data_IF_674950281797
#
_entry.id   IF_674950281797
#
_cell.length_a   1.000
_cell.length_b   1.000
_cell.length_c   1.000
_cell.angle_alpha   90.00
_cell.angle_beta   90.00
_cell.angle_gamma   90.00
#
_symmetry.space_group_name_H-M   'P 1'
#
loop_
_entity.id
_entity.type
_entity.pdbx_description
1 polymer ?
#
# COMPACT_ATOMS: atom_id res chain seq x y z
N UNK A 1 -11.74 -16.86 4.86
CA UNK A 1 -13.26 -16.88 4.84
C UNK A 1 -14.08 -15.08 3.97
N UNK A 2 -15.31 -15.39 3.81
CA UNK A 2 -16.01 -14.08 3.46
C UNK A 2 -15.62 -12.73 4.28
N UNK A 3 -15.11 -12.47 5.70
CA UNK A 3 -14.76 -11.49 6.30
C UNK A 3 -13.02 -11.00 5.97
N UNK A 4 -12.43 -11.35 5.73
CA UNK A 4 -10.79 -11.71 5.37
C UNK A 4 -11.06 -11.00 4.23
N UNK A 5 -11.99 -10.79 2.92
CA UNK A 5 -12.52 -9.86 1.64
C UNK A 5 -12.97 -8.70 2.50
N UNK A 6 -13.77 -8.58 3.31
CA UNK A 6 -14.24 -7.09 3.69
C UNK A 6 -13.74 -6.40 4.04
N UNK A 7 -12.67 -7.05 5.05
CA UNK A 7 -11.94 -6.29 5.80
C UNK A 7 -10.71 -5.72 5.14
N UNK A 8 -10.32 -6.36 3.47
CA UNK A 8 -8.92 -5.95 3.10
C UNK A 8 -9.77 -4.83 2.09
N UNK A 9 -10.84 -5.07 1.45
CA UNK A 9 -11.47 -3.85 0.60
C UNK A 9 -11.49 -2.53 1.78
N UNK A 10 -12.11 -2.71 3.14
CA UNK A 10 -12.10 -1.41 3.87
C UNK A 10 -11.17 -1.10 4.21
N UNK A 11 -10.12 -1.47 4.69
CA UNK A 11 -8.88 -1.46 4.75
C UNK A 11 -8.10 -0.41 3.41
N UNK A 12 -8.25 -0.76 2.55
CA UNK A 12 -7.77 -0.45 1.07
C UNK A 12 -8.69 0.84 0.88
N UNK A 13 -9.66 0.67 0.77
CA UNK A 13 -10.46 2.02 0.60
C UNK A 13 -10.37 2.99 1.36
N UNK A 14 -10.24 2.67 2.82
CA UNK A 14 -9.59 4.04 4.38
C UNK A 14 -8.20 4.62 3.46
N UNK A 15 -7.22 3.54 3.34
CA UNK A 15 -5.81 4.12 2.87
C UNK A 15 -5.55 4.75 1.42
N UNK A 16 -6.85 4.80 0.79
CA UNK A 16 -7.11 5.23 -0.37
C UNK A 16 -7.37 7.22 -0.59
N UNK A 17 -8.63 7.32 0.92
CA UNK A 17 -9.56 8.09 1.38
C UNK A 17 -8.65 9.24 2.01
N UNK A 18 -7.50 8.64 3.09
CA UNK A 18 -6.25 8.58 3.55
C UNK A 18 -5.31 9.32 2.78
N UNK A 19 -5.25 9.25 1.31
CA UNK A 19 -4.06 9.23 0.45
C UNK A 19 -3.08 8.59 0.33
N UNK A 20 -2.32 7.60 1.26
CA UNK A 20 -1.90 6.59 1.68
C UNK A 20 -0.97 5.95 0.38
N UNK A 21 0.08 6.28 0.15
CA UNK A 21 0.57 5.73 -1.45
C UNK A 21 2.10 4.66 -1.00
N UNK A 22 1.25 3.46 -1.77
CA UNK A 22 2.50 2.24 -2.01
C UNK A 22 3.67 2.51 -3.08
N UNK A 23 4.87 2.74 -2.52
CA UNK A 23 5.84 2.69 -3.50
C UNK A 23 6.24 1.71 -3.63
N UNK A 24 6.63 1.12 -5.03
CA UNK A 24 7.12 -0.17 -5.40
C UNK A 24 8.02 -0.15 -6.97
N UNK A 25 8.76 -1.19 -7.24
CA UNK A 25 8.72 -1.93 -8.24
C UNK A 25 7.58 -3.22 -8.88
N UNK A 26 7.57 -3.25 -10.07
CA UNK A 26 6.70 -4.13 -10.68
C UNK A 26 7.29 -5.69 -10.52
N UNK A 27 8.90 -5.76 -10.83
CA UNK A 27 9.80 -7.03 -10.33
C UNK A 27 10.14 -7.25 -8.85
N UNK A 28 9.76 -6.49 -7.86
CA UNK A 28 10.03 -6.72 -6.92
C UNK A 28 8.97 -7.39 -5.76
N UNK A 29 9.94 -8.80 -5.08
CA UNK A 29 9.00 -9.63 -4.65
C UNK A 29 8.35 -9.43 -3.59
N UNK A 30 8.85 -8.25 -2.48
CA UNK A 30 8.58 -7.98 -1.40
C UNK A 30 7.12 -6.91 -1.60
N UNK A 31 7.38 -6.46 -2.78
CA UNK A 31 6.08 -5.53 -3.52
C UNK A 31 5.21 -6.75 -3.63
N UNK A 32 5.06 -7.78 -4.83
CA UNK A 32 4.12 -8.74 -4.91
C UNK A 32 3.52 -9.40 -3.44
N UNK A 33 4.72 -9.82 -2.31
CA UNK A 33 4.16 -9.90 -0.90
C UNK A 33 2.87 -9.22 -0.58
N UNK A 34 3.17 -7.81 -0.51
CA UNK A 34 2.22 -6.93 0.29
C UNK A 34 1.34 -6.64 -1.03
N UNK A 35 1.30 -6.69 -1.73
CA UNK A 35 0.08 -7.03 -2.67
C UNK A 35 -0.55 -7.74 -2.51
N UNK A 36 0.06 -9.15 -2.18
CA UNK A 36 -1.04 -10.55 -2.26
C UNK A 36 -1.48 -10.49 -1.27
N UNK A 37 -1.27 -9.59 0.39
CA UNK A 37 -2.03 -9.43 1.32
C UNK A 37 -3.36 -8.65 1.21
N UNK A 38 -3.55 -8.03 0.44
CA UNK A 38 -4.89 -6.96 0.04
C UNK A 38 -5.62 -8.27 -1.16
N UNK A 39 -4.83 -9.17 -1.63
CA UNK A 39 -6.02 -9.93 -2.64
C UNK A 39 -6.35 -9.30 -3.82
N UNK A 40 -7.53 -9.19 -4.23
CA UNK A 40 -8.34 -8.25 -4.92
C UNK A 40 -8.95 -6.57 -4.66
N UNK A 41 -8.32 -6.42 -3.47
CA UNK A 41 -8.97 -5.01 -2.99
C UNK A 41 -7.28 -4.30 -3.10
N UNK A 42 -6.04 -4.92 -3.90
CA UNK A 42 -5.20 -4.31 -4.20
C UNK A 42 -4.93 -3.52 -5.44
N UNK A 43 -6.48 -3.25 -6.00
CA UNK A 43 -7.30 -2.39 -6.76
C UNK A 43 -7.48 -1.12 -6.36
N UNK A 44 -7.38 -0.78 -5.69
CA UNK A 44 -7.99 0.01 -5.11
C UNK A 44 -7.28 0.75 -4.61
N UNK A 45 -5.95 0.04 -4.13
CA UNK A 45 -5.00 0.58 -3.36
C UNK A 45 -4.01 1.73 -4.30
N UNK A 46 -3.85 3.21 -4.03
CA UNK A 46 -2.71 4.51 -5.31
C UNK A 46 -1.61 3.47 -4.54
N UNK A 47 -0.63 3.16 -6.07
CA UNK A 47 0.39 2.48 -6.36
C UNK A 47 0.97 3.79 -7.44
N UNK A 48 2.63 3.75 -6.54
CA UNK A 48 3.38 4.74 -7.70
C UNK A 48 4.10 3.50 -8.02
N UNK A 49 4.72 2.94 -9.38
CA UNK A 49 5.49 2.51 -10.21
C UNK A 49 6.97 3.11 -10.11
N UNK A 50 8.11 2.75 -9.65
CA UNK A 50 9.56 3.68 -9.42
C UNK A 50 10.32 2.52 -10.15
N UNK A 51 10.11 1.66 -11.23
CA UNK A 51 11.26 1.47 -12.39
C UNK A 51 10.29 2.09 -13.88
N UNK A 52 11.31 2.74 -14.02
CA UNK A 52 11.12 3.42 -15.70
C UNK A 52 10.94 1.93 -16.39
N UNK A 53 11.30 1.25 -16.42
CA UNK A 53 10.75 0.03 -17.31
C UNK A 53 9.30 -0.38 -17.18
N UNK A 54 8.60 -0.05 -15.92
CA UNK A 54 7.18 -0.10 -15.54
C UNK A 54 6.04 0.30 -16.37
N UNK A 55 4.68 0.12 -16.36
CA UNK A 55 3.60 0.80 -16.59
C UNK A 55 3.25 2.21 -15.93
N UNK A 56 3.44 3.11 -16.62
CA UNK A 56 2.66 4.54 -15.86
C UNK A 56 4.19 5.17 -14.96
N UNK A 57 5.21 5.02 -14.68
CA UNK A 57 5.85 4.69 -13.70
C UNK A 57 6.49 6.05 -13.35
N UNK A 58 6.54 6.43 -12.45
CA UNK A 58 7.16 7.56 -12.04
C UNK A 58 8.48 7.73 -11.27
N UNK A 59 9.73 7.52 -11.94
CA UNK A 59 10.70 7.35 -11.47
C UNK A 59 11.24 8.40 -10.27
N UNK A 60 11.21 9.81 -11.12
CA UNK A 60 11.43 11.07 -10.86
C UNK A 60 10.81 11.03 -9.42
N UNK A 61 9.72 10.85 -8.95
CA UNK A 61 8.83 11.17 -7.35
C UNK A 61 9.48 9.85 -6.35
N UNK A 62 9.74 8.92 -7.20
CA UNK A 62 10.63 8.11 -5.67
C UNK A 62 11.87 8.54 -5.53
N UNK A 63 12.29 9.02 -6.74
CA UNK A 63 13.55 9.94 -6.27
C UNK A 63 13.58 10.84 -5.01
N UNK A 64 12.68 11.56 -5.90
CA UNK A 64 12.38 13.24 -4.82
C UNK A 64 12.16 12.81 -3.39
N UNK A 65 11.54 11.82 -3.18
CA UNK A 65 11.14 11.16 -1.58
C UNK A 65 12.31 10.62 -0.80
N UNK A 66 13.45 10.44 -1.51
CA UNK A 66 14.13 9.44 -1.17
C UNK A 66 14.09 8.35 -0.29
N UNK A 67 13.17 7.43 -1.37
CA UNK A 67 13.19 5.97 -1.03
C UNK A 67 14.35 5.04 -0.50
N UNK A 68 14.35 4.36 0.82
CA UNK A 68 15.20 3.48 1.15
C UNK A 68 15.18 1.86 0.64
N UNK A 69 13.78 1.78 0.16
CA UNK A 69 13.94 0.25 -0.52
C UNK A 69 12.48 0.33 -0.92
N UNK A 70 12.38 -0.64 -1.37
CA UNK A 70 10.38 -1.05 -2.04
C UNK A 70 9.88 -2.33 -1.37
N UNK A 71 8.51 -2.54 -1.10
CA UNK A 71 7.79 -1.27 -1.07
C UNK A 71 8.65 -0.32 -0.03
N UNK A 72 7.75 0.82 -0.40
CA UNK A 72 7.59 1.52 0.70
C UNK A 72 6.38 2.23 0.84
N UNK A 73 5.57 2.31 2.05
CA UNK A 73 4.60 3.40 2.28
C UNK A 73 4.68 4.39 2.69
N UNK A 74 4.25 5.56 1.91
CA UNK A 74 3.83 7.02 2.57
C UNK A 74 2.08 6.73 3.63
N UNK A 75 2.11 6.91 4.36
CA UNK A 75 0.84 7.44 5.69
C UNK A 75 1.05 8.45 6.05
N UNK A 76 -0.43 9.65 6.37
CA UNK A 76 -0.05 10.84 6.39
C UNK A 76 1.33 11.66 6.82
N UNK A 77 1.97 11.65 5.49
CA UNK A 77 3.41 12.34 5.38
C UNK A 77 4.64 11.80 5.75
N UNK A 78 4.45 10.62 6.19
CA UNK A 78 5.57 9.74 7.09
C UNK A 78 6.36 8.01 6.21
N UNK A 79 7.29 8.07 5.96
CA UNK A 79 7.73 7.33 4.91
C UNK A 79 7.97 5.89 6.30
N UNK A 80 7.27 4.62 5.29
CA UNK A 80 7.57 3.24 6.19
C UNK A 80 7.72 1.79 4.96
N UNK A 81 9.22 1.86 4.89
CA UNK A 81 9.64 0.69 4.19
C UNK A 81 9.47 -0.69 4.44
N UNK A 82 9.16 -1.36 3.72
CA UNK A 82 8.98 -2.86 3.99
C UNK A 82 7.38 -2.90 4.22
N UNK A 83 7.63 -4.46 3.53
CA UNK A 83 6.30 -5.02 4.08
C UNK A 83 5.64 -5.20 5.55
N UNK A 84 4.02 -4.26 5.60
CA UNK A 84 3.43 -4.42 6.50
C UNK A 84 2.48 -5.11 6.37
N UNK A 85 1.88 -6.29 7.75
CA UNK A 85 0.65 -6.37 7.70
C UNK A 85 -0.45 -5.70 7.88
N UNK A 86 -1.54 -6.22 7.50
CA UNK A 86 -3.14 -5.48 7.23
C UNK A 86 -2.88 -4.84 8.49
N UNK A 87 -2.84 -5.22 9.67
CA UNK A 87 -3.09 -4.67 10.57
C UNK A 87 -1.66 -3.57 11.05
N UNK A 88 -1.12 -3.74 10.63
CA UNK A 88 -0.01 -2.60 10.88
C UNK A 88 -0.17 -1.80 10.20
N UNK A 89 -0.83 -1.88 8.69
CA UNK A 89 -1.21 -0.67 7.94
C UNK A 89 -3.07 0.26 8.50
N UNK A 90 -3.37 -0.55 9.38
CA UNK A 90 -4.63 -0.48 9.74
C UNK A 90 -3.75 0.32 11.05
N UNK A 91 -2.99 0.32 11.70
CA UNK A 91 -2.78 1.30 12.78
C UNK A 91 -1.45 2.38 12.65
N UNK A 92 -1.40 2.26 11.56
CA UNK A 92 -0.60 3.19 11.03
C UNK A 92 -1.49 4.41 10.04
N UNK A 93 -2.86 4.05 9.87
CA UNK A 93 -3.80 5.04 9.33
C UNK A 93 -4.72 5.30 10.32
N UNK A 94 -4.44 5.10 11.41
CA UNK A 94 -5.66 5.32 12.51
C UNK A 94 -7.23 4.53 11.76
N UNK A 95 -7.05 3.51 10.83
CA UNK A 95 -8.05 2.72 10.68
C UNK A 95 -8.95 1.78 11.86
N UNK A 96 -10.29 2.55 12.11
CA UNK A 96 -11.30 1.40 12.91
C UNK A 96 -12.11 1.02 11.93
N UNK A 97 -12.04 -0.32 12.19
CA UNK A 97 -12.99 -1.47 11.54
C UNK A 97 -14.14 -1.15 12.48
N UNK A 98 -15.13 -0.73 12.13
CA UNK A 98 -16.31 -0.17 12.21
C UNK A 98 -17.31 -1.84 13.14
N UNK A 99 -16.62 -2.30 14.37
CA UNK A 99 -16.94 -3.55 14.92
C UNK A 99 -18.48 -3.24 14.10
N UNK A 100 -19.06 -4.07 13.25
CA UNK A 100 -20.56 -3.90 12.93
C UNK A 100 -21.14 -4.67 13.80
N UNK A 101 -22.16 -3.65 14.34
CA UNK A 101 -23.52 -4.39 15.41
C UNK A 101 -24.16 -5.26 15.48
#
# INVERSE_FOLDING_TARGET
SGDSKAYQQALAEHLTDQGAIMYGAYWCPHCANQKELFGAAVKTLPYVECDPEGENAQPQLCQAKNLVGYPTWEINGELYPGVHSLEELAALSDFQEESQP
#
